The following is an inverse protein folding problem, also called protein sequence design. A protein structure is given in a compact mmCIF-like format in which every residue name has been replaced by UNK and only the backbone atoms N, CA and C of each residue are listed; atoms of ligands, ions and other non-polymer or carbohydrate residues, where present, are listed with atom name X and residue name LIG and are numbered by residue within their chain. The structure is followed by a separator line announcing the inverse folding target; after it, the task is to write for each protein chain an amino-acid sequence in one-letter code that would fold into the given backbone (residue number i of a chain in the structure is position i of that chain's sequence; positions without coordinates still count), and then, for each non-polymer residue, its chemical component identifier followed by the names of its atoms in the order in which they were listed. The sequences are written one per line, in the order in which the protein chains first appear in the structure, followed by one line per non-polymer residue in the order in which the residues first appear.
data_IF_790108799965
#
_entry.id   IF_790108799965
#
_cell.length_a   1.000
_cell.length_b   1.000
_cell.length_c   1.000
_cell.angle_alpha   90.00
_cell.angle_beta   90.00
_cell.angle_gamma   90.00
#
_symmetry.space_group_name_H-M   'P 1'
#
loop_
_entity.id
_entity.type
_entity.pdbx_description
1 polymer ?
#
# COMPACT_ATOMS: atom_id res chain seq x y z
N UNK A 1 1.82 -15.60 15.98
CA UNK A 1 0.55 -15.39 15.11
C UNK A 1 0.32 -14.28 14.44
N UNK A 2 0.99 -14.17 13.47
CA UNK A 2 0.93 -13.16 12.30
C UNK A 2 0.29 -12.97 10.76
N UNK A 3 -0.63 -13.97 10.75
CA UNK A 3 -0.87 -14.56 9.60
C UNK A 3 -2.35 -14.08 8.53
N UNK A 4 -2.35 -12.65 8.93
CA UNK A 4 -3.47 -11.99 8.68
C UNK A 4 -3.62 -11.07 7.77
N UNK A 5 -2.35 -10.10 7.91
CA UNK A 5 -1.95 -8.71 7.23
C UNK A 5 -1.58 -9.48 5.60
N UNK A 6 -0.57 -10.51 5.65
CA UNK A 6 0.30 -10.26 4.23
C UNK A 6 -1.00 -10.48 3.11
N UNK A 7 -2.65 -10.24 3.18
CA UNK A 7 -3.43 -9.87 2.04
C UNK A 7 -4.49 -8.51 2.00
N UNK A 8 -4.60 -8.22 3.57
CA UNK A 8 -4.83 -6.45 3.36
C UNK A 8 -5.03 -5.83 2.46
N UNK A 9 -3.37 -5.48 2.06
CA UNK A 9 -3.15 -4.34 1.20
C UNK A 9 -3.28 -5.12 -0.58
N UNK A 10 -2.88 -5.69 -0.73
CA UNK A 10 -3.44 -6.55 -2.08
C UNK A 10 -4.98 -6.75 -2.51
N UNK A 11 -5.68 -6.66 -1.14
CA UNK A 11 -7.16 -6.60 -1.76
C UNK A 11 -7.68 -5.42 -1.94
N UNK A 12 -7.03 -4.98 -0.76
CA UNK A 12 -7.94 -3.19 -1.36
C UNK A 12 -7.12 -2.24 -2.28
N UNK A 13 -5.69 -3.00 -2.89
CA UNK A 13 -5.66 -2.57 -4.08
C UNK A 13 -6.39 -3.02 -5.47
N UNK A 14 -7.26 -4.03 -5.50
CA UNK A 14 -7.90 -5.24 -6.07
C UNK A 14 -9.11 -4.41 -5.79
N UNK A 15 -10.10 -3.70 -4.82
CA UNK A 15 -10.67 -3.36 -4.59
C UNK A 15 -11.22 -1.88 -5.34
N UNK A 16 -10.23 -1.11 -5.20
CA UNK A 16 -9.91 0.26 -5.68
C UNK A 16 -9.69 0.06 -7.02
N UNK A 17 -8.38 -0.64 -7.52
CA UNK A 17 -8.51 -0.60 -8.85
C UNK A 17 -8.02 0.37 -9.38
N UNK A 18 -7.29 1.08 -9.26
CA UNK A 18 -6.19 1.96 -9.86
C UNK A 18 -7.18 3.85 -9.51
N UNK A 19 -8.16 3.39 -9.13
CA UNK A 19 -9.23 4.80 -9.07
C UNK A 19 -8.44 5.39 -7.72
N UNK A 20 -8.66 6.76 -7.84
CA UNK A 20 -8.45 7.54 -6.12
C UNK A 20 -9.15 7.05 -5.31
N UNK A 21 -8.50 6.95 -3.98
CA UNK A 21 -9.17 6.66 -2.98
C UNK A 21 -8.49 7.23 -2.03
N UNK A 22 -9.56 7.68 -0.23
CA UNK A 22 -8.77 8.49 0.91
C UNK A 22 -8.90 7.28 1.46
N UNK A 23 -7.64 7.51 2.81
CA UNK A 23 -7.37 6.20 3.73
C UNK A 23 -8.02 7.83 4.82
N UNK A 24 -9.52 7.26 5.45
CA UNK A 24 -10.13 7.88 6.01
C UNK A 24 -9.80 7.38 8.13
N UNK A 25 -8.82 6.51 8.26
CA UNK A 25 -8.53 6.20 9.88
C UNK A 25 -6.68 5.44 9.13
N UNK A 26 -5.97 5.73 10.55
CA UNK A 26 -4.93 5.13 10.45
C UNK A 26 -4.52 4.86 12.13
N UNK A 27 -4.38 3.29 12.50
CA UNK A 27 -4.53 2.95 13.69
C UNK A 27 -2.68 2.52 14.17
N UNK A 28 -2.28 3.00 15.20
CA UNK A 28 -0.88 2.73 16.03
C UNK A 28 -1.70 1.94 16.99
N UNK A 29 -1.43 0.55 16.66
CA UNK A 29 -1.72 -0.35 18.03
C UNK A 29 -0.63 0.04 18.97
N UNK A 30 0.62 0.35 19.26
CA UNK A 30 1.46 0.28 19.76
C UNK A 30 1.63 1.53 20.55
N UNK A 31 0.83 2.42 20.37
CA UNK A 31 0.58 3.66 20.98
C UNK A 31 -1.12 3.63 21.26
N UNK A 32 -1.98 2.79 21.07
CA UNK A 32 -3.28 2.71 21.16
C UNK A 32 -3.31 3.94 20.41
N UNK A 33 -3.05 4.74 19.51
CA UNK A 33 -3.71 6.11 19.08
C UNK A 33 -4.35 5.66 17.38
N UNK A 34 -5.53 6.53 17.41
CA UNK A 34 -6.10 6.41 15.97
C UNK A 34 -6.40 7.42 15.66
N UNK A 35 -5.68 7.93 14.41
CA UNK A 35 -5.74 9.06 13.71
C UNK A 35 -7.14 8.83 12.42
N UNK A 36 -8.05 10.18 12.67
CA UNK A 36 -8.85 9.83 12.12
C UNK A 36 -8.39 11.57 10.80
N UNK A 37 -9.29 11.54 9.97
CA UNK A 37 -9.23 12.66 8.80
C UNK A 37 -9.40 11.91 7.54
N UNK A 38 -8.82 12.65 6.12
CA UNK A 38 -8.84 12.30 4.74
C UNK A 38 -7.25 12.39 3.95
N UNK A 39 -6.96 10.91 4.13
CA UNK A 39 -5.19 11.04 3.80
C UNK A 39 -5.06 10.98 2.31
N UNK A 40 -4.02 11.27 1.50
CA UNK A 40 -4.45 10.91 0.39
C UNK A 40 -3.04 9.72 0.13
N UNK A 41 -3.51 8.94 -0.48
CA UNK A 41 -2.71 7.45 -0.92
C UNK A 41 -1.09 8.27 -1.39
N UNK A 42 -0.12 7.89 -1.26
CA UNK A 42 1.18 8.28 -1.98
C UNK A 42 0.89 7.52 -3.44
N UNK A 43 1.40 8.21 -4.20
CA UNK A 43 1.33 7.42 -5.79
C UNK A 43 1.72 5.93 -6.28
N UNK A 44 2.68 5.28 -5.76
CA UNK A 44 2.76 4.36 -5.38
C UNK A 44 1.64 3.23 -5.23
N UNK A 45 0.57 3.66 -4.47
CA UNK A 45 -0.35 3.08 -3.91
C UNK A 45 -1.35 2.85 -5.23
N UNK A 46 -1.23 4.21 -5.82
CA UNK A 46 -2.11 3.74 -7.12
C UNK A 46 -2.02 2.55 -8.33
N UNK A 47 -0.90 1.97 -7.98
CA UNK A 47 -0.10 1.35 -9.30
C UNK A 47 -0.80 0.27 -9.08
N UNK A 48 -0.68 -0.68 -9.93
CA UNK A 48 -1.06 -1.84 -9.71
C UNK A 48 -0.45 -2.50 -8.77
N UNK A 49 -0.47 -4.06 -8.42
CA UNK A 49 0.09 -5.00 -7.83
C UNK A 49 1.70 -5.60 -8.59
N UNK A 50 1.16 -5.75 -9.83
CA UNK A 50 2.12 -5.97 -10.94
C UNK A 50 3.54 -4.93 -10.63
N UNK A 51 2.88 -3.55 -11.12
CA UNK A 51 3.97 -2.35 -10.97
C UNK A 51 4.53 -2.33 -9.73
N UNK A 52 3.74 -2.27 -8.80
CA UNK A 52 4.44 -2.11 -7.90
C UNK A 52 5.81 -3.03 -7.27
N UNK A 53 5.33 -3.90 -7.64
CA UNK A 53 6.53 -5.53 -7.65
C UNK A 53 7.53 -4.61 -8.55
N UNK A 54 7.61 -4.53 -9.95
CA UNK A 54 8.51 -4.06 -10.67
C UNK A 54 9.24 -3.16 -10.17
N UNK A 55 8.36 -2.37 -9.86
CA UNK A 55 9.33 -0.80 -9.12
C UNK A 55 10.14 -1.39 -8.04
N UNK A 56 9.82 -2.16 -7.05
CA UNK A 56 10.22 -2.21 -5.77
C UNK A 56 11.62 -3.26 -6.45
N UNK A 57 11.33 -4.50 -7.54
CA UNK A 57 12.72 -5.07 -7.88
C UNK A 57 13.70 -3.97 -8.73
N UNK A 58 13.16 -3.15 -9.72
CA UNK A 58 13.78 -2.22 -10.18
C UNK A 58 14.88 -1.16 -9.33
N UNK A 59 14.44 -0.90 -8.11
CA UNK A 59 15.02 0.01 -6.74
C UNK A 59 15.97 -1.23 -6.22
N UNK A 60 15.29 -2.23 -6.09
CA UNK A 60 16.50 -3.21 -5.54
C UNK A 60 17.75 -3.62 -6.27
N UNK A 61 17.46 -3.31 -7.59
CA UNK A 61 18.49 -3.97 -8.47
C UNK A 61 18.98 -2.45 -9.13
N UNK A 62 19.63 -1.27 -8.34
CA UNK A 62 19.97 0.02 -8.72
C UNK A 62 19.80 0.67 -9.90
N UNK A 63 18.42 0.17 -10.43
CA UNK A 63 17.65 1.07 -11.61
C UNK A 63 18.23 -0.31 -13.12
N UNK A 64 18.36 -1.16 -12.62
CA UNK A 64 18.91 -2.22 -13.63
C UNK A 64 18.28 -3.71 -13.74
N UNK A 65 16.97 -3.56 -13.93
CA UNK A 65 16.46 -5.14 -14.68
C UNK A 65 16.42 -5.54 -16.31
N UNK A 66 17.20 -6.76 -16.28
CA UNK A 66 17.66 -7.22 -17.16
C UNK A 66 16.71 -8.48 -17.79
#
# INVERSE_FOLDING_TARGET
MLTGIEHGWQKLLSLTAGKKFYITQVQIPEDALTIEGKFQVPPFAELSMEDQIFIAAFIQTHGSLK
#
